data_IF_217045077422
#
_entry.id   IF_217045077422
#
_cell.length_a   1.000
_cell.length_b   1.000
_cell.length_c   1.000
_cell.angle_alpha   90.00
_cell.angle_beta   90.00
_cell.angle_gamma   90.00
#
_symmetry.space_group_name_H-M   'P 1'
#
loop_
_entity.id
_entity.type
_entity.pdbx_description
1 polymer ?
#
# COMPACT_ATOMS: atom_id res chain seq x y z
N UNK A 1 26.59 -4.30 -18.91
CA UNK A 1 27.64 -5.21 -18.35
C UNK A 1 27.75 -4.98 -16.95
N UNK A 2 27.95 -6.39 -16.44
CA UNK A 2 28.08 -6.71 -14.81
C UNK A 2 29.44 -5.69 -14.71
N UNK A 3 28.92 -5.16 -13.12
CA UNK A 3 30.17 -4.71 -12.21
C UNK A 3 31.11 -5.72 -11.53
N UNK A 4 32.11 -5.83 -12.02
CA UNK A 4 32.97 -6.65 -11.11
C UNK A 4 33.97 -6.31 -10.57
N UNK A 5 34.74 -6.92 -9.57
CA UNK A 5 36.02 -6.70 -9.06
C UNK A 5 36.62 -7.67 -9.47
N UNK A 6 38.06 -6.95 -9.61
CA UNK A 6 39.12 -7.91 -10.25
C UNK A 6 40.37 -7.77 -9.20
N UNK A 7 41.03 -8.67 -9.49
CA UNK A 7 41.94 -8.83 -8.33
C UNK A 7 43.31 -9.65 -9.06
N UNK A 8 44.57 -9.20 -9.02
CA UNK A 8 45.99 -9.31 -9.79
C UNK A 8 46.36 -10.38 -8.65
N UNK A 9 46.84 -11.77 -8.96
CA UNK A 9 47.73 -12.23 -8.50
C UNK A 9 49.24 -12.30 -8.75
N UNK A 10 50.46 -12.53 -8.43
CA UNK A 10 51.35 -12.03 -9.06
C UNK A 10 51.68 -11.19 -9.49
N UNK A 11 51.31 -10.21 -9.57
CA UNK A 11 50.97 -9.36 -10.70
C UNK A 11 52.36 -8.43 -10.69
N UNK A 12 53.23 -8.46 -9.80
CA UNK A 12 55.08 -8.20 -9.54
C UNK A 12 56.08 -9.02 -9.16
N UNK A 13 57.14 -8.82 -9.85
CA UNK A 13 58.23 -9.83 -9.60
C UNK A 13 59.20 -9.06 -10.13
N UNK A 14 60.45 -10.30 -10.75
CA UNK A 14 61.91 -10.12 -11.22
C UNK A 14 61.52 -11.27 -12.60
N UNK A 15 61.62 -11.14 -13.78
CA UNK A 15 61.44 -11.42 -15.54
C UNK A 15 63.00 -12.18 -14.69
N UNK A 16 62.84 -13.42 -14.34
CA UNK A 16 63.98 -14.90 -15.05
C UNK A 16 64.45 -15.53 -16.18
N UNK A 17 64.85 -16.35 -16.44
CA UNK A 17 65.23 -16.83 -17.77
C UNK A 17 63.77 -18.10 -18.13
N UNK A 18 62.51 -17.93 -17.19
CA UNK A 18 61.53 -18.60 -17.31
C UNK A 18 60.15 -17.67 -17.41
N UNK A 19 59.07 -18.00 -18.12
CA UNK A 19 57.89 -17.31 -18.63
C UNK A 19 57.40 -17.10 -17.02
N UNK A 20 56.79 -15.97 -17.06
CA UNK A 20 56.30 -15.62 -15.53
C UNK A 20 54.08 -16.07 -15.97
N UNK A 21 53.49 -16.29 -15.33
CA UNK A 21 52.29 -16.13 -15.88
C UNK A 21 51.82 -15.64 -13.91
N UNK A 22 51.11 -14.34 -14.50
CA UNK A 22 49.83 -13.76 -14.10
C UNK A 22 48.54 -14.19 -13.92
N UNK A 23 47.88 -14.31 -12.73
CA UNK A 23 46.80 -15.09 -12.47
C UNK A 23 45.67 -13.33 -12.16
N UNK A 24 44.50 -13.45 -13.09
CA UNK A 24 43.61 -12.19 -13.26
C UNK A 24 42.16 -12.57 -12.97
N UNK A 25 41.73 -12.65 -11.55
CA UNK A 25 40.54 -13.44 -11.28
C UNK A 25 39.33 -11.97 -10.97
N UNK A 26 38.11 -12.07 -11.64
CA UNK A 26 37.42 -11.24 -11.68
C UNK A 26 36.05 -11.85 -10.98
N UNK A 27 35.04 -11.06 -10.29
CA UNK A 27 33.86 -11.87 -9.24
C UNK A 27 32.99 -10.82 -9.77
N UNK A 28 31.88 -10.87 -9.86
CA UNK A 28 30.55 -10.14 -10.53
C UNK A 28 30.12 -9.36 -8.81
N UNK A 29 30.51 -8.21 -8.77
CA UNK A 29 29.31 -7.81 -7.45
C UNK A 29 28.31 -7.72 -7.45
N UNK A 30 27.55 -7.84 -6.12
CA UNK A 30 26.60 -7.83 -5.66
C UNK A 30 25.89 -6.55 -4.93
N UNK A 31 24.51 -6.08 -4.99
CA UNK A 31 24.19 -4.98 -4.52
C UNK A 31 22.94 -5.20 -3.79
N UNK A 32 22.46 -4.29 -2.52
CA UNK A 32 21.07 -4.79 -2.26
C UNK A 32 20.51 -4.29 -3.01
N UNK A 33 19.08 -4.49 -2.71
CA UNK A 33 17.68 -4.38 -3.26
C UNK A 33 17.16 -3.48 -1.92
N UNK A 34 16.69 -1.84 -1.70
CA UNK A 34 15.87 -1.22 -0.58
C UNK A 34 14.51 -0.92 -1.12
N UNK A 35 14.31 -0.33 -0.13
CA UNK A 35 12.32 0.06 -0.40
C UNK A 35 12.06 1.68 0.54
N UNK A 36 11.70 2.58 0.00
CA UNK A 36 11.48 3.39 0.47
C UNK A 36 9.35 3.48 0.69
N UNK A 37 9.41 3.34 1.75
CA UNK A 37 7.73 3.38 1.93
C UNK A 37 7.12 4.68 2.86
N UNK A 38 6.08 4.74 2.04
CA UNK A 38 5.39 6.20 2.74
C UNK A 38 3.71 5.74 2.46
N UNK A 39 2.64 6.67 3.57
CA UNK A 39 1.70 6.66 3.52
C UNK A 39 1.11 5.39 4.64
N UNK A 40 2.04 4.47 5.00
CA UNK A 40 1.77 3.26 5.61
C UNK A 40 1.11 3.67 6.76
N UNK A 41 -0.26 2.96 7.13
CA UNK A 41 -1.06 3.41 8.38
C UNK A 41 -1.54 2.10 8.96
N UNK A 42 -1.76 1.16 8.03
CA UNK A 42 -2.09 -0.25 8.45
C UNK A 42 -1.25 -1.20 8.89
N UNK A 43 -1.69 -2.40 9.54
CA UNK A 43 -0.83 -3.54 9.85
C UNK A 43 -0.89 -4.32 8.56
N UNK A 44 0.47 -5.00 8.03
CA UNK A 44 0.36 -6.52 7.73
C UNK A 44 1.34 -6.09 6.14
N UNK A 45 1.44 -5.26 5.70
CA UNK A 45 2.41 -4.99 4.92
C UNK A 45 3.30 -6.05 4.68
N UNK A 46 3.33 -6.90 3.49
CA UNK A 46 4.82 -7.75 3.31
C UNK A 46 5.13 -7.31 1.32
N UNK A 47 6.69 -7.13 2.09
CA UNK A 47 6.91 -7.10 0.36
C UNK A 47 7.53 -8.25 -0.04
N UNK A 48 7.88 -8.57 -1.39
CA UNK A 48 8.59 -9.29 -1.85
C UNK A 48 9.76 -9.37 -3.13
N UNK A 49 10.37 -9.81 -3.09
CA UNK A 49 11.50 -9.68 -4.01
C UNK A 49 11.65 -11.13 -4.73
N UNK A 50 11.85 -11.30 -6.47
CA UNK A 50 12.04 -12.25 -6.93
C UNK A 50 11.08 -13.73 -6.62
N UNK A 51 9.76 -13.81 -6.01
CA UNK A 51 8.94 -14.49 -5.71
C UNK A 51 9.63 -15.83 -4.37
N UNK A 52 10.69 -15.17 -3.91
CA UNK A 52 11.35 -15.75 -2.65
C UNK A 52 12.07 -15.21 -1.53
N UNK A 53 11.87 -13.77 -1.46
CA UNK A 53 12.41 -13.05 -0.72
C UNK A 53 11.53 -11.95 0.22
N UNK A 54 11.11 -12.32 0.92
CA UNK A 54 10.08 -11.35 1.42
C UNK A 54 10.27 -10.67 2.60
N UNK A 55 9.90 -9.23 2.82
CA UNK A 55 9.84 -7.97 3.24
C UNK A 55 9.08 -7.98 4.34
N UNK A 56 8.66 -8.20 5.95
CA UNK A 56 7.69 -7.40 7.03
C UNK A 56 7.88 -5.56 6.56
N UNK A 57 7.16 -5.01 6.54
CA UNK A 57 7.24 -3.86 6.32
C UNK A 57 6.39 -3.08 7.78
N UNK A 58 7.27 -3.09 8.99
CA UNK A 58 6.13 -2.64 10.08
C UNK A 58 6.00 -1.10 10.43
N UNK A 59 6.74 -0.47 9.69
CA UNK A 59 6.13 1.46 9.72
C UNK A 59 6.79 2.28 8.16
N UNK A 60 6.73 3.35 8.21
CA UNK A 60 7.21 4.26 6.91
C UNK A 60 8.13 4.42 7.31
N UNK A 61 9.12 4.22 6.18
CA UNK A 61 10.61 4.29 6.37
C UNK A 61 11.62 3.80 4.84
N UNK A 62 12.80 3.22 5.37
CA UNK A 62 13.30 2.81 4.42
C UNK A 62 14.05 1.08 5.21
N UNK A 63 13.91 0.06 4.09
CA UNK A 63 14.14 -1.16 4.73
C UNK A 63 14.83 -1.66 3.45
N UNK A 64 15.51 -2.77 3.46
CA UNK A 64 16.52 -3.55 2.81
C UNK A 64 16.15 -4.84 2.50
N UNK A 65 16.27 -5.92 1.79
CA UNK A 65 15.91 -6.78 1.59
C UNK A 65 17.18 -8.39 1.67
N UNK A 66 17.21 -8.88 2.43
CA UNK A 66 18.27 -9.50 2.92
C UNK A 66 18.98 -10.09 2.12
N UNK A 67 18.79 -10.43 0.70
CA UNK A 67 19.68 -11.19 -0.08
C UNK A 67 20.49 -10.09 -1.65
N UNK A 68 21.54 -10.44 -1.36
CA UNK A 68 22.00 -8.95 -2.49
C UNK A 68 21.97 -9.85 -3.81
N UNK A 69 21.85 -9.12 -5.15
CA UNK A 69 21.59 -9.56 -6.17
C UNK A 69 22.78 -9.15 -6.89
N UNK A 70 23.23 -10.36 -7.68
CA UNK A 70 24.48 -9.90 -8.51
C UNK A 70 24.23 -8.47 -9.76
N UNK A 71 25.04 -8.09 -10.13
CA UNK A 71 24.61 -6.88 -11.23
C UNK A 71 25.02 -7.66 -12.10
N UNK A 72 24.16 -6.70 -13.07
CA UNK A 72 23.50 -7.45 -14.06
C UNK A 72 22.26 -8.26 -14.31
N UNK A 73 21.81 -8.57 -13.05
CA UNK A 73 20.58 -9.40 -12.75
C UNK A 73 19.55 -9.28 -12.59
N UNK A 74 18.05 -9.41 -12.70
CA UNK A 74 17.03 -8.88 -12.63
C UNK A 74 16.63 -8.86 -11.06
N UNK A 75 15.79 -7.82 -10.73
CA UNK A 75 15.23 -7.75 -9.58
C UNK A 75 13.49 -7.77 -9.93
N UNK A 76 12.51 -7.95 -9.24
CA UNK A 76 11.16 -7.86 -9.00
C UNK A 76 10.73 -7.48 -7.48
N UNK A 77 10.50 -6.43 -6.85
CA UNK A 77 9.75 -6.43 -5.85
C UNK A 77 8.52 -5.87 -6.21
N UNK A 78 7.42 -6.67 -5.45
CA UNK A 78 6.02 -7.00 -5.33
C UNK A 78 5.39 -6.30 -3.95
N UNK A 79 3.92 -6.48 -3.70
CA UNK A 79 3.50 -6.62 -2.80
C UNK A 79 2.77 -7.79 -2.73
N UNK A 80 3.19 -8.62 -1.48
CA UNK A 80 2.55 -9.79 -1.64
C UNK A 80 1.58 -9.69 -0.72
N UNK A 81 1.55 -9.02 0.68
CA UNK A 81 0.10 -8.64 1.17
C UNK A 81 0.32 -7.06 1.47
N UNK A 82 -1.45 -6.73 1.26
CA UNK A 82 -1.57 -5.46 1.03
C UNK A 82 -2.37 -5.24 2.88
N UNK A 83 -1.64 -4.16 3.28
CA UNK A 83 -2.19 -3.75 5.19
C UNK A 83 -3.75 -3.80 4.99
N UNK A 84 -4.50 -4.33 6.17
CA UNK A 84 -5.50 -4.47 6.05
C UNK A 84 -6.58 -4.15 7.61
N UNK A 85 -5.50 -3.13 8.52
CA UNK A 85 -6.29 -2.84 9.71
C UNK A 85 -5.89 -0.90 9.95
N UNK A 86 -5.94 -0.14 8.95
CA UNK A 86 -7.19 0.23 7.92
C UNK A 86 -6.86 -0.03 6.89
N UNK A 87 -7.38 -1.05 5.98
CA UNK A 87 -7.46 -1.40 4.51
C UNK A 87 -7.11 -0.27 4.09
N UNK A 88 -5.31 -0.74 3.06
CA UNK A 88 -4.79 0.16 2.69
C UNK A 88 -4.17 -0.25 0.78
N UNK A 89 -3.96 0.25 0.24
CA UNK A 89 -3.60 -0.24 -1.35
C UNK A 89 -2.43 0.37 -1.61
N UNK A 90 -1.20 -0.43 -1.61
CA UNK A 90 0.23 -0.39 -1.47
C UNK A 90 0.72 -0.35 -2.49
N UNK A 91 1.09 0.39 -3.62
CA UNK A 91 1.70 0.34 -4.82
C UNK A 91 3.41 0.63 -4.91
N UNK A 92 3.90 0.01 -6.16
CA UNK A 92 5.48 -0.11 -5.83
C UNK A 92 5.80 0.66 -7.17
N UNK A 93 6.62 1.42 -7.35
CA UNK A 93 7.03 2.33 -8.80
C UNK A 93 8.43 1.69 -8.63
N UNK A 94 8.73 1.40 -9.77
CA UNK A 94 10.03 1.14 -10.12
C UNK A 94 10.32 -0.09 -9.98
N UNK A 95 9.40 -1.41 -9.34
CA UNK A 95 9.43 -2.18 -8.65
C UNK A 95 11.11 -3.43 -9.45
N UNK A 96 11.10 -2.94 -11.06
CA UNK A 96 11.69 -4.18 -11.53
C UNK A 96 12.57 -3.58 -12.81
N UNK A 97 13.80 -3.86 -12.42
CA UNK A 97 14.74 -3.77 -13.59
C UNK A 97 15.96 -5.14 -13.40
N UNK A 98 16.88 -4.60 -14.24
CA UNK A 98 18.36 -5.39 -13.76
C UNK A 98 19.21 -4.02 -12.99
N UNK A 99 20.00 -5.21 -12.08
CA UNK A 99 20.76 -4.28 -10.82
C UNK A 99 21.92 -4.19 -11.99
N UNK A 100 22.46 -2.42 -11.71
CA UNK A 100 23.46 -1.67 -12.02
C UNK A 100 24.63 -1.97 -11.63
N UNK A 101 25.23 -1.10 -11.36
CA UNK A 101 26.78 -0.90 -10.53
C UNK A 101 26.59 -0.51 -9.34
N UNK A 102 25.51 -0.19 -8.60
CA UNK A 102 24.88 0.19 -7.23
C UNK A 102 23.50 -0.66 -6.68
N UNK A 103 23.63 -0.15 -5.05
CA UNK A 103 22.44 -0.09 -4.46
C UNK A 103 21.13 0.02 -5.04
N UNK A 104 20.00 -0.30 -5.31
CA UNK A 104 18.50 -0.13 -5.76
C UNK A 104 17.79 0.44 -4.64
N UNK A 105 17.14 1.24 -4.77
CA UNK A 105 16.52 1.96 -4.07
C UNK A 105 15.07 1.94 -4.70
N UNK A 106 13.54 1.13 -4.07
CA UNK A 106 12.63 0.97 -4.60
C UNK A 106 11.55 1.95 -4.28
N UNK A 107 10.77 2.45 -4.57
CA UNK A 107 9.26 3.78 -4.03
C UNK A 107 8.21 2.59 -3.66
N UNK A 108 7.58 3.14 -2.60
CA UNK A 108 6.05 2.08 -2.42
C UNK A 108 5.60 3.09 -1.32
N UNK A 109 4.39 3.53 -1.99
CA UNK A 109 3.65 4.23 -1.65
C UNK A 109 1.96 3.74 -1.17
N UNK A 110 1.48 4.11 0.01
CA UNK A 110 0.29 3.46 0.35
C UNK A 110 -0.41 4.57 0.87
N UNK A 111 -2.28 4.18 0.11
CA UNK A 111 -3.48 4.69 0.29
C UNK A 111 -4.25 4.01 1.47
N UNK A 112 -5.12 4.69 1.64
CA UNK A 112 -6.06 4.32 2.68
C UNK A 112 -7.21 3.93 1.94
N UNK A 113 -8.22 3.13 1.86
CA UNK A 113 -8.89 2.87 0.84
C UNK A 113 -10.18 3.86 1.64
N UNK A 114 -11.23 4.38 0.88
CA UNK A 114 -12.27 4.53 1.14
C UNK A 114 -13.79 4.46 0.58
N UNK A 115 -14.72 4.35 1.19
CA UNK A 115 -15.85 3.84 0.57
C UNK A 115 -17.43 5.05 1.30
N UNK A 116 -18.14 5.00 0.61
CA UNK A 116 -19.39 5.15 1.01
C UNK A 116 -20.27 4.67 2.06
N UNK A 117 -20.79 5.28 2.77
CA UNK A 117 -21.96 5.12 3.79
C UNK A 117 -23.53 4.97 3.25
N UNK A 118 -23.85 3.79 3.04
CA UNK A 118 -25.43 3.63 2.62
C UNK A 118 -26.75 3.08 3.60
N UNK A 119 -27.68 2.70 3.10
CA UNK A 119 -28.63 2.23 3.75
C UNK A 119 -30.02 1.78 2.87
N UNK A 120 -31.35 1.47 3.33
CA UNK A 120 -32.31 1.31 2.99
C UNK A 120 -33.17 1.92 4.11
N UNK A 121 -34.21 2.71 2.79
CA UNK A 121 -35.16 3.65 4.00
C UNK A 121 -36.83 2.62 3.41
N UNK A 122 -37.68 2.24 4.61
CA UNK A 122 -38.81 1.63 4.45
C UNK A 122 -39.51 2.96 5.04
N UNK A 123 -41.15 2.20 4.69
CA UNK A 123 -42.40 2.91 5.15
C UNK A 123 -42.31 4.51 5.26
N UNK A 124 -41.58 5.10 4.44
CA UNK A 124 -41.56 6.37 4.53
C UNK A 124 -43.02 6.94 3.48
N UNK A 125 -43.45 7.78 4.20
CA UNK A 125 -45.10 8.09 3.62
C UNK A 125 -44.95 9.57 3.03
N UNK A 126 -44.00 10.32 3.30
CA UNK A 126 -43.73 11.77 3.28
C UNK A 126 -42.41 12.30 2.73
N UNK A 127 -42.30 13.18 2.37
CA UNK A 127 -41.59 14.06 2.29
C UNK A 127 -40.94 15.21 3.39
N UNK A 128 -39.32 15.31 3.41
CA UNK A 128 -39.05 16.46 4.13
C UNK A 128 -37.30 15.56 5.23
N UNK A 129 -37.37 14.36 5.28
CA UNK A 129 -36.40 13.13 6.19
C UNK A 129 -35.26 13.82 5.29
N UNK A 130 -34.41 14.96 6.19
CA UNK A 130 -32.98 14.71 5.78
C UNK A 130 -32.42 13.54 6.57
N UNK A 131 -31.41 12.82 6.19
CA UNK A 131 -30.05 11.78 7.22
C UNK A 131 -29.05 12.82 7.33
N UNK A 132 -28.44 12.55 8.49
CA UNK A 132 -26.99 13.41 8.78
C UNK A 132 -25.64 12.05 9.20
N UNK A 133 -24.60 12.36 8.47
CA UNK A 133 -23.68 11.53 8.58
C UNK A 133 -22.76 12.44 9.43
N UNK A 134 -21.96 11.83 10.73
CA UNK A 134 -21.14 12.83 10.99
C UNK A 134 -21.14 13.98 11.54
N UNK A 135 -22.95 14.53 11.21
CA UNK A 135 -22.88 16.02 11.80
C UNK A 135 -22.58 16.72 11.21
N UNK A 136 -22.41 16.06 9.93
CA UNK A 136 -22.05 17.83 8.53
C UNK A 136 -22.98 17.11 7.58
N UNK A 137 -23.06 16.06 7.03
CA UNK A 137 -22.80 15.57 5.69
C UNK A 137 -24.48 15.17 5.44
N UNK A 138 -25.61 16.18 4.99
CA UNK A 138 -26.95 16.24 4.92
C UNK A 138 -27.25 15.56 3.63
N UNK A 139 -28.55 14.89 3.85
CA UNK A 139 -28.83 13.86 2.53
C UNK A 139 -30.20 13.60 2.81
N UNK A 140 -31.27 14.65 1.92
CA UNK A 140 -32.27 15.07 1.61
C UNK A 140 -32.89 13.61 1.37
N UNK A 141 -34.00 12.68 2.10
CA UNK A 141 -34.53 11.40 0.90
C UNK A 141 -36.38 11.66 1.09
N UNK A 142 -36.19 11.19 -0.10
CA UNK A 142 -37.69 11.84 -0.88
C UNK A 142 -38.72 10.21 -0.84
N UNK A 143 -37.81 9.36 -1.06
CA UNK A 143 -38.69 8.26 -2.01
C UNK A 143 -37.82 6.69 -0.37
N UNK A 144 -38.49 5.70 -0.59
CA UNK A 144 -38.39 4.74 0.37
C UNK A 144 -37.18 3.81 -0.95
N UNK A 145 -35.83 3.11 -0.58
CA UNK A 145 -35.35 2.16 -1.20
C UNK A 145 -33.80 2.34 -0.46
N UNK A 146 -32.73 1.96 -1.60
CA UNK A 146 -31.65 2.36 -0.93
C UNK A 146 -31.32 4.11 -0.55
N UNK A 147 -30.68 4.74 -0.11
CA UNK A 147 -29.67 5.54 -0.08
C UNK A 147 -28.35 5.33 -0.11
N UNK A 148 -27.48 6.58 -0.49
CA UNK A 148 -26.08 6.99 0.03
C UNK A 148 -25.54 8.06 -0.05
N UNK A 149 -24.60 7.99 1.33
CA UNK A 149 -24.08 9.28 1.18
C UNK A 149 -22.75 10.11 0.52
N UNK A 150 -22.86 10.72 -0.05
CA UNK A 150 -21.91 11.29 -1.45
C UNK A 150 -20.21 11.48 -1.11
N UNK A 151 -20.03 11.53 0.47
CA UNK A 151 -19.08 11.69 0.76
C UNK A 151 -18.24 10.46 1.81
N UNK A 152 -17.30 9.94 0.77
CA UNK A 152 -16.42 8.43 1.82
C UNK A 152 -15.95 8.72 3.19
N UNK A 153 -16.29 7.88 3.40
CA UNK A 153 -15.43 7.83 4.93
C UNK A 153 -13.58 6.48 4.67
N UNK A 154 -12.98 6.88 5.60
CA UNK A 154 -11.51 5.99 5.13
C UNK A 154 -11.71 4.63 6.00
N UNK A 155 -11.52 4.03 5.84
CA UNK A 155 -11.57 2.93 6.39
C UNK A 155 -10.74 2.73 7.77
N UNK A 156 -11.33 2.49 8.86
CA UNK A 156 -10.98 2.13 9.73
C UNK A 156 -12.04 3.97 10.44
N UNK A 157 -12.17 4.71 9.82
CA UNK A 157 -13.27 5.88 10.68
C UNK A 157 -14.32 5.63 10.82
N UNK A 158 -14.86 6.17 12.09
CA UNK A 158 -15.63 6.15 12.71
C UNK A 158 -17.24 6.63 11.40
N UNK A 159 -18.15 6.48 11.90
CA UNK A 159 -19.66 6.59 11.17
C UNK A 159 -20.77 6.72 12.23
N UNK A 160 -21.13 8.04 11.55
CA UNK A 160 -22.88 8.05 12.31
C UNK A 160 -24.05 8.40 11.76
N UNK A 161 -24.60 7.98 11.25
CA UNK A 161 -25.80 8.31 10.56
C UNK A 161 -27.09 8.75 11.90
N UNK A 162 -27.75 9.66 11.04
CA UNK A 162 -29.14 10.59 12.60
C UNK A 162 -29.60 10.82 11.67
N UNK A 163 -30.94 11.06 12.02
CA UNK A 163 -32.47 11.42 11.43
C UNK A 163 -31.71 13.43 11.62
N UNK A 164 -31.80 13.93 11.42
CA UNK A 164 -31.20 15.62 11.09
C UNK A 164 -32.59 16.09 10.89
N UNK A 165 -33.74 15.66 9.98
CA UNK A 165 -34.74 16.49 9.95
C UNK A 165 -35.55 15.26 9.65
N UNK A 166 -37.21 15.46 10.24
CA UNK A 166 -38.44 14.59 10.61
C UNK A 166 -39.32 15.12 9.62
N UNK A 167 -40.09 14.28 8.93
CA UNK A 167 -40.87 14.34 7.75
C UNK A 167 -42.47 14.95 9.37
N UNK A 168 -42.31 16.24 8.03
CA UNK A 168 -43.56 16.85 9.24
C UNK A 168 -44.94 17.26 8.65
N UNK A 169 -45.70 16.62 7.67
CA UNK A 169 -46.44 16.70 6.80
C UNK A 169 -47.17 15.98 6.13
N UNK A 170 -48.05 15.23 6.84
CA UNK A 170 -48.29 14.89 8.18
C UNK A 170 -47.03 14.52 8.97
N UNK A 171 -46.98 14.55 10.45
CA UNK A 171 -45.37 14.31 10.98
C UNK A 171 -45.47 12.77 11.05
N UNK A 172 -44.69 12.31 10.53
CA UNK A 172 -44.18 10.81 10.80
C UNK A 172 -42.81 11.21 11.44
N UNK A 173 -42.26 9.72 12.34
CA UNK A 173 -40.92 9.71 12.96
C UNK A 173 -40.16 8.28 12.29
N UNK A 174 -39.05 8.71 11.72
CA UNK A 174 -38.43 7.88 11.50
C UNK A 174 -36.73 7.78 11.99
N UNK A 175 -36.63 6.66 12.28
CA UNK A 175 -35.68 5.88 13.32
C UNK A 175 -34.45 5.30 12.44
N UNK A 176 -32.78 5.67 12.97
CA UNK A 176 -31.91 4.78 12.09
C UNK A 176 -31.34 3.99 13.27
N UNK A 177 -31.45 2.66 12.62
CA UNK A 177 -30.86 1.13 13.00
C UNK A 177 -29.50 1.20 12.45
N UNK A 178 -28.81 0.53 13.17
CA UNK A 178 -27.50 0.35 13.29
C UNK A 178 -26.41 1.42 12.48
N UNK A 179 -26.86 3.17 12.91
CA UNK A 179 -26.48 3.93 11.82
C UNK A 179 -25.06 4.47 12.71
N UNK A 180 -24.35 3.44 13.75
CA UNK A 180 -22.98 3.73 13.98
C UNK A 180 -22.06 2.49 13.71
N UNK A 181 -20.81 3.24 13.37
CA UNK A 181 -19.98 2.03 13.70
C UNK A 181 -18.36 2.27 13.16
N UNK A 182 -17.47 1.42 12.67
CA UNK A 182 -16.22 1.55 12.09
C UNK A 182 -15.96 1.02 10.69
N UNK A 183 -15.65 1.66 9.92
CA UNK A 183 -15.70 1.38 8.17
C UNK A 183 -14.79 0.48 8.12
N UNK A 184 -15.42 -0.37 7.54
CA UNK A 184 -14.38 -1.37 6.85
C UNK A 184 -13.67 -1.44 5.84
N UNK A 185 -13.24 -2.70 5.28
CA UNK A 185 -12.34 -2.89 3.68
C UNK A 185 -13.12 -2.60 2.43
N UNK A 186 -14.80 -2.93 2.85
CA UNK A 186 -16.10 -3.01 1.96
C UNK A 186 -16.96 -1.85 2.35
N UNK A 187 -17.58 -1.49 1.50
CA UNK A 187 -18.98 -0.78 1.64
C UNK A 187 -19.31 -0.98 2.60
N UNK A 188 -20.47 -0.42 3.72
CA UNK A 188 -21.16 -0.92 4.80
C UNK A 188 -22.56 -0.06 3.90
#
# INVERSE_FOLDING_TARGET
NPSQTCTVSNGTGNVASVSVSVAVNCVTNNYTIGVTVSGLSGAGLVLQNNLGNDLPIPANGTFTFTTPIASGAPFSVTVLTQPNTPTQACTVTNGSANVGGGNVNVAVACETASTTIGGTLTALSRLGLVLRNNGGNDLPVSANGTFTFTTPIASGAAYAVTVSTQPTTPTQTCTVTSGSGNVGGASV
#
